data_IF_690396612718
#
_entry.id   IF_690396612718
#
_cell.length_a   1.000
_cell.length_b   1.000
_cell.length_c   1.000
_cell.angle_alpha   90.00
_cell.angle_beta   90.00
_cell.angle_gamma   90.00
#
_symmetry.space_group_name_H-M   'P 1'
#
loop_
_entity.id
_entity.type
_entity.pdbx_description
1 polymer ?
#
# COMPACT_ATOMS: atom_id res chain seq x y z
N UNK A 1 4.47 -6.50 14.96
CA UNK A 1 3.38 -7.30 14.81
C UNK A 1 2.97 -7.37 13.57
N UNK A 2 2.22 -8.11 12.82
CA UNK A 2 1.45 -8.07 11.40
C UNK A 2 -0.21 -7.98 11.78
N UNK A 3 -0.57 -6.95 11.37
CA UNK A 3 -2.18 -7.10 11.46
C UNK A 3 -2.77 -7.31 9.88
N UNK A 4 -3.60 -8.50 9.90
CA UNK A 4 -4.54 -8.86 9.10
C UNK A 4 -5.79 -8.84 9.15
N UNK A 5 -6.50 -7.92 8.11
CA UNK A 5 -8.08 -7.87 7.89
C UNK A 5 -8.58 -9.26 7.70
N UNK A 6 -9.62 -9.89 7.96
CA UNK A 6 -10.40 -11.13 7.38
C UNK A 6 -11.64 -10.53 7.29
N UNK A 7 -12.30 -11.06 6.06
CA UNK A 7 -13.45 -10.81 5.81
C UNK A 7 -14.14 -12.34 5.33
N UNK A 8 -15.61 -12.14 5.59
CA UNK A 8 -16.60 -13.62 5.56
C UNK A 8 -17.95 -13.06 4.69
N UNK A 9 -18.12 -13.74 3.94
CA UNK A 9 -19.16 -13.59 2.74
C UNK A 9 -19.99 -13.11 3.45
N UNK A 10 -20.52 -12.69 4.18
CA UNK A 10 -21.67 -11.55 4.82
C UNK A 10 -21.14 -10.40 5.26
N UNK A 11 -19.64 -9.99 4.88
CA UNK A 11 -19.34 -9.01 4.94
C UNK A 11 -18.12 -8.31 6.84
N UNK A 12 -18.61 -9.44 7.41
CA UNK A 12 -18.38 -8.88 8.43
C UNK A 12 -16.54 -9.13 8.75
N UNK A 13 -15.79 -8.55 9.73
CA UNK A 13 -14.49 -8.03 9.87
C UNK A 13 -13.95 -9.01 11.32
N UNK A 14 -13.15 -9.05 11.03
CA UNK A 14 -12.30 -9.84 12.06
C UNK A 14 -10.38 -9.00 11.92
N UNK A 15 -10.20 -9.20 13.19
CA UNK A 15 -8.72 -8.43 12.99
C UNK A 15 -8.11 -10.29 13.42
N UNK A 16 -6.84 -9.97 12.75
CA UNK A 16 -5.89 -11.52 12.99
C UNK A 16 -4.50 -10.62 12.65
N UNK A 17 -3.82 -11.29 13.82
CA UNK A 17 -2.26 -10.54 14.38
C UNK A 17 -1.51 -12.12 13.69
N UNK A 18 -0.50 -11.71 13.19
CA UNK A 18 0.83 -12.68 12.87
C UNK A 18 1.84 -12.26 14.20
N UNK A 19 2.45 -13.29 15.07
CA UNK A 19 3.04 -13.18 16.07
C UNK A 19 4.48 -13.72 16.06
N UNK A 20 4.79 -14.13 14.65
CA UNK A 20 6.52 -14.80 14.37
C UNK A 20 6.24 -16.37 14.81
N UNK A 21 5.03 -17.04 14.63
CA UNK A 21 4.35 -18.42 14.95
C UNK A 21 3.98 -19.03 13.39
N UNK A 22 3.76 -18.43 12.28
CA UNK A 22 3.69 -18.53 11.04
C UNK A 22 1.77 -18.91 11.12
N UNK A 23 1.27 -18.46 11.89
CA UNK A 23 -0.16 -18.42 12.15
C UNK A 23 -0.85 -17.03 12.39
N UNK A 24 -2.18 -16.77 12.10
CA UNK A 24 -2.62 -15.70 12.71
C UNK A 24 -3.75 -16.11 13.42
N UNK A 25 -3.35 -15.69 14.63
CA UNK A 25 -4.10 -15.36 15.97
C UNK A 25 -5.16 -14.39 15.58
N UNK A 26 -6.77 -15.19 15.67
CA UNK A 26 -7.82 -13.74 15.39
C UNK A 26 -8.28 -13.13 16.36
N UNK A 27 -7.94 -12.19 16.87
CA UNK A 27 -7.98 -10.87 17.88
C UNK A 27 -9.58 -10.84 18.44
N UNK A 28 -10.44 -10.55 17.37
CA UNK A 28 -11.68 -10.33 17.55
C UNK A 28 -12.21 -11.84 18.17
N UNK A 29 -12.06 -13.09 17.86
CA UNK A 29 -12.38 -13.99 18.73
C UNK A 29 -12.26 -13.87 20.19
N UNK A 30 -11.35 -12.87 20.72
CA UNK A 30 -11.23 -12.74 22.32
C UNK A 30 -11.28 -11.83 22.59
N UNK A 31 -11.89 -10.68 21.71
CA UNK A 31 -12.82 -9.49 21.69
C UNK A 31 -13.42 -9.07 20.47
N UNK A 32 -14.91 -9.40 20.92
CA UNK A 32 -15.83 -9.07 19.55
C UNK A 32 -15.94 -7.25 19.41
N UNK A 33 -15.32 -6.46 20.19
CA UNK A 33 -15.49 -4.86 19.79
C UNK A 33 -13.65 -4.91 19.09
N UNK A 34 -12.83 -5.54 19.08
CA UNK A 34 -11.74 -5.48 17.89
C UNK A 34 -11.46 -6.03 16.77
N UNK A 35 -12.46 -5.21 15.84
CA UNK A 35 -12.93 -6.02 14.04
C UNK A 35 -11.83 -5.59 13.50
N UNK A 36 -11.12 -4.55 13.75
CA UNK A 36 -9.97 -3.83 12.51
C UNK A 36 -8.72 -3.29 13.54
N UNK A 37 -7.38 -3.07 12.88
CA UNK A 37 -6.61 -2.63 13.45
C UNK A 37 -7.19 -0.65 13.84
N UNK A 38 -7.32 -0.02 13.61
CA UNK A 38 -8.05 0.98 14.03
C UNK A 38 -8.22 1.18 15.54
N UNK A 39 -9.04 0.55 15.94
CA UNK A 39 -9.39 0.58 17.15
C UNK A 39 -8.19 -0.15 18.01
N UNK A 40 -7.28 -0.53 17.88
CA UNK A 40 -6.09 -0.46 18.40
C UNK A 40 -5.24 0.39 18.54
N UNK A 41 -5.09 1.43 17.25
CA UNK A 41 -4.47 2.59 17.19
C UNK A 41 -4.80 2.89 17.84
N UNK A 42 -6.53 3.51 18.26
CA UNK A 42 -6.67 4.56 18.88
C UNK A 42 -7.09 4.05 20.14
N UNK A 43 -6.77 3.09 20.53
CA UNK A 43 -6.70 2.56 22.11
C UNK A 43 -5.26 2.63 22.18
N UNK A 44 -4.52 2.16 21.69
CA UNK A 44 -2.79 2.67 21.91
C UNK A 44 -2.80 4.28 22.56
N UNK A 45 -3.39 5.14 21.28
CA UNK A 45 -3.17 6.47 21.70
C UNK A 45 -3.93 7.27 22.46
N UNK A 46 -5.13 6.47 23.76
CA UNK A 46 -6.03 6.62 24.77
C UNK A 46 -4.69 6.41 25.91
N UNK A 47 -4.69 5.17 25.81
CA UNK A 47 -4.28 4.49 26.81
C UNK A 47 -2.60 4.99 26.70
N UNK A 48 -1.83 5.22 25.87
CA UNK A 48 -0.31 5.32 25.88
C UNK A 48 0.32 4.03 26.06
N UNK A 49 -0.38 3.14 25.94
CA UNK A 49 0.54 1.64 25.75
C UNK A 49 0.35 1.21 24.25
N UNK A 50 1.46 0.46 23.95
CA UNK A 50 1.73 0.52 22.80
C UNK A 50 1.18 -0.91 21.55
N UNK A 51 0.68 -0.86 21.04
CA UNK A 51 -0.29 -1.52 19.61
C UNK A 51 0.26 -3.30 20.14
N UNK A 52 1.56 -3.48 20.10
CA UNK A 52 1.70 -4.59 19.71
C UNK A 52 1.66 -5.16 21.57
N UNK A 53 1.98 -4.75 22.62
CA UNK A 53 1.75 -4.66 23.61
C UNK A 53 -0.13 -5.15 24.26
N UNK A 54 -0.99 -4.51 23.45
CA UNK A 54 -2.05 -4.13 23.18
C UNK A 54 -3.01 -6.12 23.10
N UNK A 55 -2.29 -5.88 21.74
CA UNK A 55 -2.29 -7.33 21.20
C UNK A 55 -1.68 -9.21 21.99
N UNK A 56 -1.01 -8.44 22.51
CA UNK A 56 -0.61 -9.64 23.12
C UNK A 56 -1.02 -9.65 24.70
N UNK A 57 -1.89 -8.39 25.28
CA UNK A 57 -2.50 -9.05 26.31
C UNK A 57 -3.77 -9.83 25.93
N UNK A 58 -4.48 -9.05 24.76
CA UNK A 58 -5.66 -10.51 24.48
C UNK A 58 -4.98 -11.81 23.98
N UNK A 59 -4.13 -12.04 23.53
CA UNK A 59 -3.42 -13.15 23.30
C UNK A 59 -3.42 -13.88 24.62
N UNK A 60 -2.56 -13.18 25.66
CA UNK A 60 -2.57 -13.97 26.98
C UNK A 60 -4.29 -14.16 27.72
N UNK A 61 -5.25 -13.46 27.54
CA UNK A 61 -5.92 -13.32 28.44
C UNK A 61 -7.35 -14.30 27.44
N UNK A 62 -7.49 -14.78 26.58
CA UNK A 62 -8.17 -15.28 25.69
C UNK A 62 -7.31 -16.71 24.74
N UNK A 63 -8.44 -17.50 24.69
CA UNK A 63 -7.84 -18.57 23.59
C UNK A 63 -8.41 -18.13 22.29
N UNK A 64 -8.07 -17.80 21.51
CA UNK A 64 -7.35 -17.17 20.27
C UNK A 64 -8.11 -18.24 18.60
N UNK A 65 -8.98 -17.74 17.69
CA UNK A 65 -9.16 -19.13 17.08
C UNK A 65 -7.57 -18.68 15.93
N UNK A 66 -7.60 -19.38 15.30
CA UNK A 66 -6.28 -19.58 14.65
C UNK A 66 -6.82 -19.47 12.94
N UNK A 67 -5.75 -18.92 11.73
CA UNK A 67 -6.06 -19.36 10.77
C UNK A 67 -4.63 -19.70 10.25
N UNK A 68 -4.29 -20.22 9.21
CA UNK A 68 -3.42 -20.51 8.35
C UNK A 68 -3.16 -19.26 7.43
N UNK A 69 -1.83 -18.53 7.58
CA UNK A 69 -1.91 -17.66 6.26
C UNK A 69 -1.96 -18.12 4.87
N UNK A 70 -1.15 -19.29 4.40
CA UNK A 70 -1.18 -19.73 3.36
C UNK A 70 -2.05 -20.12 2.60
N UNK A 71 -3.18 -21.08 3.59
CA UNK A 71 -4.25 -21.45 3.31
C UNK A 71 -5.41 -20.03 2.86
N UNK A 72 -5.18 -18.90 3.18
CA UNK A 72 -6.47 -17.42 3.35
C UNK A 72 -5.88 -17.09 2.00
N UNK A 73 -4.27 -16.92 1.48
CA UNK A 73 -4.07 -16.73 0.38
C UNK A 73 -4.65 -17.73 -0.86
N UNK A 74 -4.62 -19.22 -0.59
CA UNK A 74 -5.19 -19.91 -1.59
C UNK A 74 -6.92 -19.60 -1.05
N UNK A 75 -7.32 -19.35 -0.78
CA UNK A 75 -8.83 -18.79 -0.28
C UNK A 75 -9.32 -17.47 -0.59
N UNK A 76 -8.07 -16.30 -0.70
CA UNK A 76 -8.17 -15.11 -1.73
C UNK A 76 -8.15 -15.31 -2.67
N UNK A 77 -7.44 -15.70 -2.99
CA UNK A 77 -6.86 -15.75 -4.46
C UNK A 77 -7.91 -16.68 -5.77
N UNK A 78 -8.74 -17.54 -5.16
CA UNK A 78 -10.10 -18.64 -5.69
C UNK A 78 -11.42 -17.95 -4.87
N UNK A 79 -11.46 -17.17 -4.50
CA UNK A 79 -12.54 -16.39 -4.18
C UNK A 79 -13.56 -17.55 -2.90
N UNK A 80 -12.74 -18.51 -2.18
CA UNK A 80 -13.51 -19.52 -1.78
C UNK A 80 -12.63 -19.68 -0.37
N UNK A 81 -13.57 -20.66 0.40
CA UNK A 81 -12.89 -20.55 1.71
C UNK A 81 -13.75 -19.69 3.00
N UNK A 82 -14.21 -19.86 4.44
CA UNK A 82 -15.01 -18.75 5.09
C UNK A 82 -14.35 -17.47 5.25
N UNK A 83 -13.39 -17.28 5.52
CA UNK A 83 -12.59 -16.26 5.01
C UNK A 83 -11.57 -15.66 3.97
N UNK A 84 -11.80 -14.79 3.84
CA UNK A 84 -10.81 -13.93 2.69
C UNK A 84 -9.83 -12.74 3.36
N UNK A 85 -8.60 -12.34 2.71
CA UNK A 85 -8.12 -11.58 2.70
C UNK A 85 -8.69 -10.39 2.73
N UNK A 86 -8.78 -9.16 2.89
CA UNK A 86 -8.74 -7.91 2.78
C UNK A 86 -8.16 -6.67 3.18
N UNK A 87 -8.23 -5.41 2.69
CA UNK A 87 -7.06 -4.43 2.73
C UNK A 87 -6.94 -4.13 4.51
N UNK A 88 -5.72 -4.17 4.89
CA UNK A 88 -5.74 -4.28 6.32
C UNK A 88 -6.28 -3.21 7.44
N UNK A 89 -6.97 -1.98 6.42
CA UNK A 89 -7.89 -0.40 7.16
C UNK A 89 -8.50 0.29 6.21
N UNK A 90 -9.55 0.64 6.40
CA UNK A 90 -10.34 1.68 5.70
C UNK A 90 -9.34 3.05 5.60
N UNK A 91 -8.81 3.16 4.68
CA UNK A 91 -7.73 4.50 4.41
C UNK A 91 -9.08 5.57 3.57
N UNK A 92 -9.55 6.82 4.78
CA UNK A 92 -10.26 7.64 4.29
C UNK A 92 -9.51 8.38 2.88
N UNK A 93 -8.39 8.96 2.62
CA UNK A 93 -7.41 9.27 2.19
C UNK A 93 -6.50 8.20 1.94
N UNK A 94 -5.84 8.22 0.84
CA UNK A 94 -4.31 7.82 0.35
C UNK A 94 -3.81 9.21 -0.44
N UNK A 95 -2.52 9.42 0.03
CA UNK A 95 -2.07 10.21 -0.29
C UNK A 95 -0.67 9.61 -0.88
N UNK A 96 0.24 10.26 -2.03
CA UNK A 96 1.33 9.91 -2.40
C UNK A 96 2.27 10.52 -2.34
N UNK A 97 3.75 10.34 -2.80
CA UNK A 97 4.81 11.47 -2.74
C UNK A 97 5.40 10.85 -4.04
N UNK A 98 5.42 11.81 -5.49
CA UNK A 98 6.35 12.16 -6.02
C UNK A 98 7.80 12.17 -6.82
N UNK A 99 8.41 11.84 -7.31
CA UNK A 99 10.03 12.02 -7.40
C UNK A 99 10.99 11.67 -6.31
N UNK A 100 10.55 10.86 -5.66
CA UNK A 100 11.24 10.72 -4.26
C UNK A 100 12.66 9.63 -4.53
N UNK A 101 12.99 9.31 -5.68
CA UNK A 101 14.05 8.24 -6.41
C UNK A 101 15.02 8.85 -7.16
N UNK A 102 15.93 9.09 -7.43
CA UNK A 102 16.91 9.34 -8.32
C UNK A 102 16.47 8.82 -9.59
N UNK A 103 16.23 7.53 -9.82
CA UNK A 103 15.82 6.37 -11.22
C UNK A 103 14.36 7.32 -11.61
N UNK A 104 13.62 7.28 -10.39
CA UNK A 104 12.02 7.93 -10.62
C UNK A 104 12.39 9.61 -11.47
N UNK A 105 12.99 10.13 -10.87
CA UNK A 105 13.49 11.39 -11.33
C UNK A 105 14.14 11.53 -12.88
N UNK A 106 14.80 10.69 -12.99
CA UNK A 106 15.69 10.32 -14.60
C UNK A 106 14.53 10.17 -15.80
N UNK A 107 13.86 9.40 -15.61
CA UNK A 107 12.79 8.35 -16.12
C UNK A 107 11.55 9.65 -16.13
N UNK A 108 10.85 10.24 -15.44
CA UNK A 108 10.04 11.35 -15.38
C UNK A 108 10.45 12.30 -16.64
N UNK A 109 11.88 12.43 -16.48
CA UNK A 109 12.63 13.68 -17.46
C UNK A 109 12.45 13.15 -18.93
N UNK A 110 12.62 11.44 -19.14
CA UNK A 110 12.54 10.88 -20.49
C UNK A 110 10.97 10.71 -21.01
N UNK A 111 10.18 10.49 -19.94
CA UNK A 111 8.54 10.69 -20.55
C UNK A 111 7.96 11.54 -20.67
N UNK A 112 8.56 13.41 -20.23
CA UNK A 112 7.46 14.31 -20.17
C UNK A 112 8.20 15.34 -21.05
N UNK A 113 7.06 15.77 -21.64
CA UNK A 113 7.42 17.41 -22.05
C UNK A 113 7.61 18.12 -21.90
N UNK A 114 7.91 18.34 -20.56
CA UNK A 114 8.62 19.54 -19.58
C UNK A 114 9.61 18.52 -18.61
N UNK A 115 10.62 18.36 -18.94
CA UNK A 115 11.31 17.45 -18.29
C UNK A 115 12.16 18.40 -17.37
N UNK A 116 12.44 19.44 -17.25
CA UNK A 116 12.96 20.76 -16.06
C UNK A 116 12.24 20.19 -15.31
N UNK A 117 11.19 20.53 -15.18
CA UNK A 117 9.77 20.16 -13.95
C UNK A 117 10.43 18.89 -12.69
N UNK A 118 10.35 18.05 -13.26
CA UNK A 118 10.84 17.10 -12.29
C UNK A 118 12.27 17.18 -11.59
N UNK A 119 13.31 17.82 -12.71
CA UNK A 119 14.57 17.89 -11.92
C UNK A 119 14.43 19.14 -10.70
N UNK A 120 13.53 20.03 -11.10
CA UNK A 120 13.04 21.15 -10.10
C UNK A 120 12.58 20.22 -8.70
N UNK A 121 11.42 19.18 -9.26
CA UNK A 121 10.87 18.76 -7.67
C UNK A 121 11.88 18.14 -6.96
N UNK A 122 12.58 17.26 -7.76
CA UNK A 122 13.84 16.46 -7.15
C UNK A 122 14.76 16.90 -6.39
N UNK A 123 14.95 18.05 -7.03
CA UNK A 123 15.76 19.24 -5.85
C UNK A 123 15.27 19.72 -4.81
N UNK A 124 14.08 20.17 -5.15
CA UNK A 124 13.19 21.42 -4.10
C UNK A 124 13.68 20.54 -3.06
N UNK A 125 13.31 21.57 -1.93
CA UNK A 125 12.83 21.62 -0.25
C UNK A 125 11.45 20.96 -0.01
N UNK A 126 10.78 21.03 -0.20
CA UNK A 126 8.99 21.23 -0.68
C UNK A 126 9.15 19.76 -1.96
N UNK A 127 8.19 18.96 -1.09
CA UNK A 127 8.12 17.24 -1.72
C UNK A 127 6.97 17.78 -2.84
N UNK A 128 6.70 17.09 -3.91
CA UNK A 128 5.48 16.62 -4.60
C UNK A 128 4.76 15.67 -3.69
N UNK A 129 3.34 15.90 -3.29
CA UNK A 129 1.99 15.35 -2.99
C UNK A 129 1.34 15.61 -3.27
N UNK A 130 0.31 14.79 -3.64
CA UNK A 130 -0.98 14.59 -3.99
C UNK A 130 -1.72 13.57 -3.87
N UNK A 131 -3.18 13.69 -3.30
CA UNK A 131 -3.81 12.83 -3.12
C UNK A 131 -4.44 11.80 -4.31
N UNK A 132 -4.27 10.63 -4.19
CA UNK A 132 -4.15 9.39 -4.70
C UNK A 132 -5.50 8.90 -4.87
N UNK A 133 -5.99 8.94 -3.76
CA UNK A 133 -6.95 7.94 -3.86
C UNK A 133 -8.10 7.95 -2.53
N UNK A 134 -9.47 7.94 -2.81
CA UNK A 134 -10.34 8.20 -1.44
C UNK A 134 -10.52 6.33 -1.38
N UNK A 135 -10.92 6.20 -0.48
CA UNK A 135 -11.79 4.82 0.38
C UNK A 135 -12.25 3.61 -1.15
N UNK A 136 -13.18 4.43 -1.48
CA UNK A 136 -14.00 3.71 -2.71
C UNK A 136 -12.89 3.19 -3.70
N UNK A 137 -11.35 4.06 -3.92
CA UNK A 137 -10.95 3.67 -5.14
C UNK A 137 -9.60 2.96 -4.82
N UNK A 138 -9.61 2.80 -3.53
CA UNK A 138 -8.31 1.89 -3.08
C UNK A 138 -8.73 0.31 -3.29
N UNK A 139 -8.41 -0.55 -3.23
CA UNK A 139 -8.36 -1.78 -3.40
C UNK A 139 -7.46 -2.79 -2.22
N UNK A 140 -8.17 -3.83 -1.92
CA UNK A 140 -7.43 -5.16 -1.00
C UNK A 140 -6.14 -5.74 -2.12
N UNK A 141 -5.64 -6.64 -1.02
CA UNK A 141 -4.93 -7.83 -1.84
C UNK A 141 -6.08 -8.71 -2.46
N UNK A 142 -5.86 -9.41 -3.41
CA UNK A 142 -6.56 -10.48 -4.49
C UNK A 142 -7.47 -9.21 -5.31
N UNK A 143 -8.09 -8.46 -4.95
CA UNK A 143 -8.99 -7.62 -5.46
C UNK A 143 -8.35 -6.80 -6.79
N UNK A 144 -9.51 -6.41 -7.74
CA UNK A 144 -8.36 -6.20 -9.47
C UNK A 144 -8.18 -4.58 -9.04
N UNK A 145 -7.15 -3.79 -9.62
CA UNK A 145 -6.38 -2.69 -9.70
C UNK A 145 -7.25 -2.44 -11.42
N UNK A 146 -7.32 -1.16 -11.28
CA UNK A 146 -7.46 -0.18 -12.74
C UNK A 146 -6.70 -0.02 -13.55
N UNK A 147 -6.76 -0.67 -14.79
CA UNK A 147 -5.95 0.13 -15.79
C UNK A 147 -7.38 1.64 -16.96
N UNK A 148 -6.91 2.72 -17.20
CA UNK A 148 -8.21 3.72 -17.72
C UNK A 148 -8.13 3.31 -19.58
N UNK A 149 -9.58 3.10 -20.00
CA UNK A 149 -9.65 2.80 -20.84
C UNK A 149 -9.40 3.87 -21.91
N UNK A 150 -8.63 5.06 -21.46
CA UNK A 150 -8.56 6.16 -22.30
C UNK A 150 -6.99 6.56 -22.68
N UNK A 151 -5.89 5.70 -22.07
CA UNK A 151 -4.84 5.52 -21.79
C UNK A 151 -4.18 3.99 -22.29
N UNK A 152 -2.86 4.53 -23.55
CA UNK A 152 -2.48 3.44 -24.06
C UNK A 152 -1.33 2.90 -23.18
N UNK A 153 -0.91 3.66 -22.27
CA UNK A 153 0.45 3.35 -21.23
C UNK A 153 -0.05 3.43 -20.10
N UNK A 154 0.00 2.03 -19.42
CA UNK A 154 -0.31 2.26 -17.70
C UNK A 154 0.87 1.35 -17.40
N UNK A 155 0.83 1.76 -16.61
CA UNK A 155 2.32 1.08 -15.32
C UNK A 155 1.51 0.65 -14.09
N UNK A 156 2.19 -0.12 -13.04
CA UNK A 156 2.03 -0.30 -11.42
C UNK A 156 3.25 0.45 -11.14
N UNK A 157 2.87 1.12 -9.90
CA UNK A 157 3.94 1.88 -9.18
C UNK A 157 4.25 1.25 -7.43
N UNK A 158 5.43 -0.21 -7.50
CA UNK A 158 5.18 -0.64 -6.34
C UNK A 158 6.07 0.38 -5.32
N UNK A 159 5.30 0.34 -4.07
CA UNK A 159 5.74 1.37 -3.14
C UNK A 159 5.69 0.88 -1.77
N UNK A 160 6.65 1.70 -0.86
CA UNK A 160 6.37 1.50 1.01
C UNK A 160 4.79 2.50 1.37
N UNK A 161 4.42 2.11 1.84
CA UNK A 161 3.33 3.02 2.35
C UNK A 161 3.40 3.27 3.76
N UNK A 162 3.06 4.59 4.22
CA UNK A 162 3.22 4.61 5.96
C UNK A 162 1.95 5.09 6.43
N UNK A 163 1.49 4.66 7.45
CA UNK A 163 -0.38 5.27 7.87
C UNK A 163 0.28 5.89 8.94
N UNK A 164 -0.29 7.36 8.92
CA UNK A 164 -0.99 8.07 10.19
C UNK A 164 -2.03 8.16 10.77
N UNK A 165 -1.50 8.39 12.29
CA UNK A 165 -2.76 8.85 13.30
C UNK A 165 -2.41 9.51 14.32
N UNK A 166 -2.99 10.62 14.10
CA UNK A 166 -2.82 12.00 15.34
C UNK A 166 -1.48 12.94 14.35
N UNK A 167 -1.05 13.19 13.27
CA UNK A 167 -0.10 13.42 12.75
C UNK A 167 1.21 12.21 12.82
N UNK A 168 1.15 11.21 13.46
CA UNK A 168 2.29 9.98 13.69
C UNK A 168 2.24 8.90 13.08
N UNK A 169 3.49 8.52 12.84
CA UNK A 169 3.43 7.24 11.38
C UNK A 169 3.46 6.43 12.90
N UNK A 170 2.31 5.47 12.23
CA UNK A 170 1.49 4.37 13.34
C UNK A 170 2.02 2.55 12.45
N UNK A 171 1.93 2.62 11.29
CA UNK A 171 2.88 1.73 10.55
C UNK A 171 2.67 1.29 9.27
N UNK A 172 3.11 0.49 8.64
CA UNK A 172 3.59 0.47 7.11
C UNK A 172 2.41 -0.73 6.73
N UNK A 173 2.39 -0.33 5.57
CA UNK A 173 2.00 -1.53 4.17
C UNK A 173 2.73 -1.66 3.14
N UNK A 174 2.18 -2.20 1.97
CA UNK A 174 2.44 -2.00 0.51
C UNK A 174 1.62 -1.26 0.00
N UNK A 175 1.60 -0.59 -0.71
CA UNK A 175 1.14 -0.03 -1.97
C UNK A 175 1.49 0.12 -3.42
N UNK A 176 -0.11 -0.03 -4.10
CA UNK A 176 0.47 0.28 -5.73
C UNK A 176 -0.19 1.58 -6.42
N UNK A 177 0.68 2.10 -6.45
CA UNK A 177 -0.27 3.56 -7.37
C UNK A 177 -0.09 3.27 -8.86
N UNK A 178 -0.99 2.83 -9.14
CA UNK A 178 -2.01 2.66 -10.35
C UNK A 178 -1.33 4.00 -11.51
N UNK A 179 -0.98 3.77 -12.30
CA UNK A 179 -0.50 5.31 -13.25
C UNK A 179 -0.95 4.59 -14.71
N UNK A 180 -1.66 6.44 -15.35
CA UNK A 180 -1.55 6.52 -16.62
C UNK A 180 -0.53 7.15 -17.12
N UNK A 181 0.72 6.74 -17.81
CA UNK A 181 2.00 7.32 -17.91
C UNK A 181 1.17 7.88 -18.97
N UNK A 182 0.83 7.90 -19.93
CA UNK A 182 0.54 8.48 -21.61
C UNK A 182 0.21 10.24 -21.00
N UNK A 183 -1.43 9.97 -20.07
CA UNK A 183 -1.98 11.45 -19.32
C UNK A 183 -0.78 11.82 -18.60
N UNK A 184 -0.17 11.27 -17.81
CA UNK A 184 1.02 12.23 -17.19
C UNK A 184 1.81 12.84 -17.75
N UNK A 185 2.36 11.96 -18.85
CA UNK A 185 3.51 12.28 -19.62
C UNK A 185 2.88 13.91 -20.69
N UNK A 186 1.82 13.89 -21.13
CA UNK A 186 1.27 14.98 -22.05
C UNK A 186 1.28 16.21 -21.30
N UNK A 187 0.49 16.38 -20.14
CA UNK A 187 0.82 17.29 -19.07
C UNK A 187 0.69 17.19 -17.81
N UNK A 188 1.52 18.22 -16.85
CA UNK A 188 2.04 18.13 -15.37
C UNK A 188 0.41 17.91 -14.72
N UNK A 189 0.09 19.02 -15.60
CA UNK A 189 -1.31 19.86 -14.72
C UNK A 189 -2.14 18.35 -14.74
N UNK A 190 -2.05 17.19 -15.50
CA UNK A 190 -3.09 16.26 -15.69
C UNK A 190 -2.85 14.99 -14.37
N UNK A 191 -2.08 15.65 -14.07
CA UNK A 191 -1.73 14.59 -12.74
C UNK A 191 -3.06 13.85 -11.72
N UNK A 192 -3.88 14.88 -11.80
CA UNK A 192 -5.06 14.30 -10.94
C UNK A 192 -5.74 12.96 -12.02
N UNK A 193 -6.10 13.33 -12.99
CA UNK A 193 -6.40 11.94 -13.84
C UNK A 193 -5.54 11.01 -14.34
N UNK A 194 -4.06 11.32 -14.43
CA UNK A 194 -3.21 9.96 -14.48
C UNK A 194 -3.50 9.13 -13.44
N UNK A 195 -3.86 9.99 -11.92
CA UNK A 195 -3.59 8.85 -10.57
C UNK A 195 -5.26 8.66 -9.83
N UNK A 196 -5.97 9.46 -10.08
CA UNK A 196 -6.83 8.99 -9.60
C UNK A 196 -8.53 9.05 -10.21
N UNK A 197 -8.48 7.69 -10.59
CA UNK A 197 -9.63 7.22 -11.03
C UNK A 197 -9.91 5.68 -11.02
N UNK A 198 -11.42 4.91 -10.77
CA UNK A 198 -11.16 3.76 -10.32
C UNK A 198 -10.53 2.82 -10.20
N UNK A 199 -10.36 2.15 -9.19
CA UNK A 199 -9.08 1.05 -8.62
C UNK A 199 -8.28 1.41 -8.63
N UNK A 200 -7.54 3.00 -8.80
CA UNK A 200 -6.17 3.08 -9.52
C UNK A 200 -5.36 3.22 -8.41
N UNK A 201 -5.70 2.39 -6.96
CA UNK A 201 -4.98 2.30 -5.49
C UNK A 201 -4.85 0.74 -5.21
N UNK A 202 -3.85 0.58 -4.80
CA UNK A 202 -4.10 -1.15 -3.95
C UNK A 202 -3.06 -0.52 -2.63
N UNK A 203 -3.68 -1.43 -1.29
CA UNK A 203 -2.78 -1.15 0.04
C UNK A 203 -3.00 -3.08 0.17
N UNK A 204 -2.19 -3.46 1.24
CA UNK A 204 -2.21 -4.60 1.61
C UNK A 204 -0.80 -5.24 1.93
N UNK A 205 -0.12 -6.70 1.99
CA UNK A 205 -1.64 -7.36 3.14
C UNK A 205 -2.11 -7.36 4.01
N UNK A 206 -1.15 -6.56 4.71
CA UNK A 206 -1.17 -6.37 6.50
C UNK A 206 -0.39 -4.81 6.51
N UNK A 207 -0.84 -4.82 8.11
CA UNK A 207 -0.50 -3.36 8.87
C UNK A 207 0.36 -4.00 9.55
N UNK A 208 1.77 -3.63 9.61
CA UNK A 208 3.01 -3.80 10.23
C UNK A 208 3.55 -2.23 11.27
N UNK A 209 3.78 -2.72 12.33
CA UNK A 209 3.98 -1.75 13.29
C UNK A 209 5.43 -1.20 12.89
N UNK A 210 5.60 -0.14 13.47
CA UNK A 210 7.15 0.52 13.64
C UNK A 210 8.13 -0.31 14.16
N UNK A 211 7.78 -0.97 15.28
CA UNK A 211 9.15 -1.77 15.65
C UNK A 211 8.62 -3.19 15.17
N UNK A 212 7.89 -3.58 14.37
CA UNK A 212 7.85 -5.02 13.35
C UNK A 212 8.90 -4.80 12.15
N UNK A 213 8.62 -3.85 11.79
CA UNK A 213 9.14 -3.14 10.15
C UNK A 213 10.80 -2.74 10.62
N UNK A 214 11.03 -2.50 11.66
CA UNK A 214 12.73 -2.39 11.66
C UNK A 214 12.87 -0.86 10.90
N UNK A 215 13.56 -0.38 10.46
CA UNK A 215 13.93 0.70 9.23
C UNK A 215 13.41 0.85 8.22
N UNK A 216 12.28 1.48 7.61
CA UNK A 216 11.10 1.61 6.89
C UNK A 216 12.53 2.08 5.34
N UNK A 217 13.97 2.40 5.68
CA UNK A 217 14.37 3.06 4.73
C UNK A 217 16.10 1.83 4.50
N UNK A 218 15.54 0.79 4.54
CA UNK A 218 16.54 -0.65 4.36
C UNK A 218 15.63 -1.50 4.24
N UNK A 219 14.43 -1.67 3.19
CA UNK A 219 13.66 -2.64 2.72
C UNK A 219 13.73 -3.17 1.19
N UNK A 220 13.89 -4.23 0.71
CA UNK A 220 13.99 -4.96 -0.44
C UNK A 220 12.62 -4.44 -1.27
N UNK A 221 12.56 -3.95 -2.50
CA UNK A 221 10.87 -3.88 -3.12
C UNK A 221 11.64 -4.71 -4.19
N UNK A 222 10.51 -5.74 -4.56
CA UNK A 222 10.79 -6.38 -5.84
C UNK A 222 9.00 -6.12 -6.06
N UNK A 223 8.96 -6.08 -7.86
CA UNK A 223 7.77 -6.05 -8.36
C UNK A 223 7.51 -7.37 -9.63
N UNK A 224 6.33 -8.15 -9.96
CA UNK A 224 6.37 -8.74 -11.10
C UNK A 224 5.21 -8.67 -11.13
N UNK A 225 5.17 -8.42 -13.07
CA UNK A 225 4.00 -8.66 -13.70
C UNK A 225 3.72 -10.09 -14.71
N UNK A 226 2.89 -10.48 -14.86
CA UNK A 226 2.48 -11.83 -15.11
C UNK A 226 1.63 -11.79 -16.18
N UNK A 227 1.23 -12.55 -17.39
CA UNK A 227 0.77 -12.11 -18.18
C UNK A 227 0.21 -13.76 -18.93
N UNK A 228 -0.88 -14.26 -18.52
CA UNK A 228 -1.37 -16.15 -19.34
C UNK A 228 -0.45 -16.36 -18.42
N UNK A 229 0.03 -16.30 -17.53
CA UNK A 229 0.67 -17.08 -16.15
C UNK A 229 2.46 -16.96 -16.62
N UNK A 230 3.13 -15.97 -17.50
CA UNK A 230 4.12 -15.93 -18.01
C UNK A 230 4.48 -14.30 -17.24
N UNK A 231 5.81 -14.53 -16.95
CA UNK A 231 6.48 -12.62 -16.45
C UNK A 231 6.54 -12.36 -17.83
N UNK A 232 5.87 -11.36 -17.77
CA UNK A 232 6.15 -10.07 -18.86
C UNK A 232 7.58 -8.63 -18.32
N UNK A 233 7.26 -8.79 -16.99
CA UNK A 233 7.56 -7.55 -16.10
C UNK A 233 8.81 -8.12 -14.93
N UNK A 234 9.67 -7.84 -14.36
CA UNK A 234 10.00 -7.90 -12.93
C UNK A 234 11.30 -6.87 -13.17
N UNK A 235 11.31 -6.12 -11.32
CA UNK A 235 12.31 -5.34 -11.12
C UNK A 235 12.32 -4.86 -9.72
N UNK A 236 13.63 -4.39 -9.18
CA UNK A 236 13.74 -4.82 -7.59
C UNK A 236 14.50 -3.84 -7.37
N UNK A 237 14.32 -3.29 -6.13
CA UNK A 237 14.99 -2.10 -5.46
C UNK A 237 14.95 -2.24 -4.15
N UNK A 238 15.27 -0.59 -3.01
CA UNK A 238 15.70 -0.67 -2.22
C UNK A 238 14.96 0.45 -2.04
N UNK A 239 14.43 0.27 -0.33
CA UNK A 239 14.14 1.50 0.35
C UNK A 239 14.84 2.71 0.21
N UNK A 240 16.64 2.07 0.61
CA UNK A 240 17.64 2.60 0.99
C UNK A 240 18.22 3.76 0.14
N UNK A 241 17.58 3.83 -1.16
CA UNK A 241 17.68 4.81 -2.61
C UNK A 241 17.09 5.79 -2.57
N UNK A 242 15.78 5.96 -1.25
CA UNK A 242 14.84 7.09 -1.11
C UNK A 242 15.25 8.48 -0.73
N UNK A 243 15.62 9.61 -1.44
CA UNK A 243 15.81 10.28 -1.02
C UNK A 243 15.23 11.67 -0.05
N UNK A 244 14.19 10.57 0.35
CA UNK A 244 13.10 11.74 1.21
C UNK A 244 13.03 10.23 1.94
N UNK A 245 12.80 11.18 3.82
CA UNK A 245 12.38 10.22 4.90
C UNK A 245 10.59 10.05 5.05
N UNK A 246 9.94 9.26 5.30
CA UNK A 246 9.22 8.92 5.79
C UNK A 246 8.42 10.55 6.72
N UNK A 247 9.31 10.36 7.70
CA UNK A 247 9.04 11.33 8.92
C UNK A 247 9.17 12.90 8.17
N UNK A 248 9.99 12.88 6.78
CA UNK A 248 9.75 14.21 6.56
C UNK A 248 8.25 14.34 5.69
N UNK A 249 8.19 13.68 4.53
CA UNK A 249 6.69 13.53 3.78
C UNK A 249 5.53 13.62 4.83
N UNK A 250 5.28 13.48 5.88
CA UNK A 250 4.25 13.16 7.22
C UNK A 250 4.31 14.79 7.53
N UNK A 251 5.25 15.28 7.72
CA UNK A 251 5.47 16.75 8.35
C UNK A 251 5.14 17.64 7.04
N UNK A 252 5.35 17.29 5.93
CA UNK A 252 5.32 18.15 4.78
C UNK A 252 3.44 17.76 4.59
N UNK A 253 2.72 16.68 4.43
CA UNK A 253 1.66 16.47 4.37
C UNK A 253 0.71 16.76 5.41
N UNK A 254 1.08 17.43 6.91
CA UNK A 254 0.38 17.65 7.79
C UNK A 254 0.71 18.83 7.99
N UNK A 255 1.37 20.02 7.22
CA UNK A 255 1.96 21.11 7.59
C UNK A 255 0.47 21.91 6.75
N UNK A 256 -0.36 22.86 7.74
CA UNK A 256 -1.44 23.36 7.76
C UNK A 256 -2.61 22.84 6.62
N UNK A 257 -2.67 21.74 7.34
CA UNK A 257 -3.57 20.74 6.58
C UNK A 257 -4.17 19.47 7.55
N UNK A 258 -5.48 19.59 7.75
CA UNK A 258 -6.29 18.31 8.35
C UNK A 258 -6.19 17.07 7.76
N UNK A 259 -5.58 16.84 7.86
CA UNK A 259 -5.34 14.82 7.64
C UNK A 259 -6.09 13.94 8.56
N UNK A 260 -7.04 13.35 7.93
CA UNK A 260 -7.59 12.08 8.48
C UNK A 260 -7.04 11.18 8.96
N UNK A 261 -7.32 10.41 10.44
CA UNK A 261 -6.49 9.28 11.04
C UNK A 261 -6.54 8.17 9.87
N UNK A 262 -6.04 7.55 10.06
CA UNK A 262 -5.42 6.39 9.03
C UNK A 262 -5.16 6.45 7.69
N UNK A 263 -5.07 7.89 7.58
CA UNK A 263 -4.82 8.34 5.71
C UNK A 263 -2.65 7.24 6.06
N UNK A 264 -3.30 6.71 4.34
CA UNK A 264 -2.15 6.27 3.95
C UNK A 264 -1.24 7.24 3.14
N UNK A 265 -0.07 7.01 3.21
CA UNK A 265 1.12 7.78 1.92
C UNK A 265 1.96 6.85 1.57
N UNK A 266 1.94 6.68 0.15
CA UNK A 266 2.38 5.96 -0.77
C UNK A 266 4.06 6.87 -0.70
N UNK A 267 5.34 6.36 -0.86
CA UNK A 267 6.51 7.27 -1.01
C UNK A 267 7.11 7.06 -2.10
N UNK A 268 6.27 7.10 -3.05
CA UNK A 268 7.18 6.99 -4.66
C UNK A 268 7.56 5.75 -4.82
N UNK A 269 8.07 5.25 -6.25
CA UNK A 269 8.90 3.92 -6.40
C UNK A 269 9.91 4.32 -7.19
N UNK A 270 11.11 3.31 -7.25
CA UNK A 270 11.81 3.45 -8.18
C UNK A 270 12.09 2.35 -8.75
N UNK A 271 10.89 1.12 -9.09
CA UNK A 271 10.95 0.97 -10.04
C UNK A 271 10.04 0.86 -11.40
N UNK A 272 10.58 1.20 -12.35
CA UNK A 272 9.77 1.96 -13.51
C UNK A 272 10.42 0.60 -14.76
N UNK A 273 8.88 0.49 -14.95
CA UNK A 273 8.91 -0.09 -16.52
C UNK A 273 9.35 0.21 -18.02
N UNK A 274 9.91 -0.29 -18.16
CA UNK A 274 10.54 0.00 -19.73
C UNK A 274 9.60 0.45 -20.89
N UNK A 275 9.67 1.52 -21.50
CA UNK A 275 8.67 2.27 -22.41
C UNK A 275 7.84 1.51 -23.21
N UNK A 276 8.26 0.41 -23.37
CA UNK A 276 7.37 -0.52 -24.65
C UNK A 276 6.61 -1.43 -23.73
N UNK A 277 6.63 -1.19 -22.26
CA UNK A 277 6.29 -1.93 -21.65
C UNK A 277 4.44 -1.44 -20.99
N UNK A 278 3.47 -2.08 -21.20
CA UNK A 278 2.09 -2.04 -20.72
C UNK A 278 1.16 -2.42 -20.25
N UNK A 279 0.88 -2.20 -19.11
CA UNK A 279 -0.60 -3.42 -18.43
C UNK A 279 -1.52 -4.05 -19.55
N UNK A 280 -2.28 -5.12 -19.54
CA UNK A 280 -3.36 -4.86 -20.41
C UNK A 280 -4.07 -5.78 -19.72
N UNK A 281 -5.50 -5.94 -19.44
CA UNK A 281 -6.37 -6.63 -18.90
C UNK A 281 -6.08 -8.03 -18.61
N UNK A 282 -6.21 -8.61 -17.55
CA UNK A 282 -6.18 -10.08 -16.92
C UNK A 282 -4.80 -9.96 -16.57
N UNK A 283 -3.57 -9.11 -16.70
CA UNK A 283 -2.31 -8.90 -15.50
C UNK A 283 -2.30 -9.55 -14.49
N UNK A 284 -1.37 -9.84 -14.10
CA UNK A 284 -1.32 -10.46 -12.04
C UNK A 284 -0.08 -9.45 -11.80
N UNK A 285 -0.24 -8.25 -10.67
CA UNK A 285 0.65 -7.42 -10.04
C UNK A 285 0.68 -7.77 -8.66
N UNK A 286 1.95 -8.44 -8.79
CA UNK A 286 2.82 -9.22 -7.45
C UNK A 286 3.77 -7.96 -7.08
N UNK A 287 3.28 -7.52 -5.78
CA UNK A 287 4.59 -6.58 -4.82
C UNK A 287 4.74 -7.42 -3.90
N UNK A 288 6.09 -7.30 -3.76
CA UNK A 288 6.67 -8.20 -2.60
C UNK A 288 7.61 -6.85 -1.55
N UNK A 289 7.22 -6.28 -0.59
CA UNK A 289 8.20 -5.94 0.55
C UNK A 289 8.62 -6.78 1.49
N UNK A 290 10.28 -6.38 1.55
CA UNK A 290 10.77 -7.11 3.32
C UNK A 290 10.12 -6.15 4.59
N UNK A 291 9.84 -7.55 5.19
CA UNK A 291 9.14 -7.45 6.51
C UNK A 291 7.55 -6.95 6.73
N UNK A 292 7.12 -6.84 5.04
CA UNK A 292 5.62 -7.09 5.22
C UNK A 292 5.26 -8.02 4.63
N UNK A 293 5.13 -8.34 3.48
CA UNK A 293 4.72 -9.55 2.85
C UNK A 293 4.66 -9.37 1.11
N UNK A 294 3.40 -9.57 0.65
CA UNK A 294 3.14 -9.86 -1.00
C UNK A 294 1.57 -9.04 -0.82
N UNK A 295 1.60 -8.27 -1.97
CA UNK A 295 0.39 -7.63 -2.50
C UNK A 295 -0.13 -8.23 -3.77
N UNK A 296 -0.93 -8.91 -3.83
CA UNK A 296 -1.18 -9.37 -5.42
C UNK A 296 -2.47 -8.40 -5.84
N UNK A 297 -2.57 -8.67 -7.43
CA UNK A 297 -3.95 -7.64 -8.06
C UNK A 297 -3.95 -8.18 -9.13
N UNK A 298 -5.47 -8.50 -9.62
CA UNK A 298 -5.73 -8.64 -10.99
C UNK A 298 -5.69 -7.27 -11.36
N UNK A 299 -5.51 -7.12 -12.95
CA UNK A 299 -5.63 -5.96 -13.90
C UNK A 299 -6.54 -5.99 -15.07
N UNK A 300 -7.52 -4.89 -14.53
CA UNK A 300 -9.02 -4.83 -15.13
C UNK A 300 -9.08 -3.25 -15.74
N UNK A 301 -9.56 -3.65 -16.93
CA UNK A 301 -10.11 -2.37 -17.87
C UNK A 301 -11.18 -1.41 -17.59
N UNK A 302 -11.18 0.17 -16.64
CA UNK A 302 -12.03 0.58 -16.39
C UNK A 302 -12.31 2.18 -16.74
#
# INVERSE_FOLDING_TARGET
>A
MKYYRLIDAAGSQRLAVENGDGQLHDLTSADEDIIDVEELVRTSSLSGIDIDALAGRLLEGASTETHNLAQLVEYSRNEGGEFLLDRPFDPPEVWAAGVTYKSSEMERRRESDTPDVYSKVYASKRPELFLKATSDRCVGPFESVGIRSDSAWNVPEPELAFVTYKGKIVGYTIGNDMSSRSIEGENPLYLPQAKVYDRSCAIGPCFVTPEAIGDPHDLSVRCIVSRDGAEVFSGETSTSLMARRCEELSDWLHRSNAIPNMTAVLTGTPVVPPPDFTLAEGDVVTIEIQGIGVLENDVVEV
#
